data_IF_945347975313
#
_entry.id   IF_945347975313
#
_cell.length_a   1.000
_cell.length_b   1.000
_cell.length_c   1.000
_cell.angle_alpha   90.00
_cell.angle_beta   90.00
_cell.angle_gamma   90.00
#
_symmetry.space_group_name_H-M   'P 1'
#
loop_
_entity.id
_entity.type
_entity.pdbx_description
1 polymer ?
#
# COMPACT_ATOMS: atom_id res chain seq x y z
N UNK A 1 -69.65 -18.50 -49.91
CA UNK A 1 -68.77 -17.09 -48.85
C UNK A 1 -67.23 -18.28 -48.17
N UNK A 2 -67.88 -18.87 -47.02
CA UNK A 2 -67.63 -19.70 -45.93
C UNK A 2 -66.46 -20.65 -46.47
N UNK A 3 -66.63 -21.47 -47.77
CA UNK A 3 -65.49 -22.07 -47.93
C UNK A 3 -64.79 -21.35 -49.36
N UNK A 4 -65.22 -19.92 -49.70
CA UNK A 4 -64.33 -19.43 -50.73
C UNK A 4 -62.96 -18.42 -50.38
N UNK A 5 -62.79 -18.24 -49.20
CA UNK A 5 -61.92 -17.34 -48.60
C UNK A 5 -61.19 -18.15 -47.25
N UNK A 6 -59.87 -18.04 -47.21
CA UNK A 6 -59.52 -18.37 -46.08
C UNK A 6 -59.05 -17.15 -45.29
N UNK A 7 -59.39 -17.22 -43.78
CA UNK A 7 -58.98 -15.94 -43.23
C UNK A 7 -58.06 -16.29 -42.18
N UNK A 8 -57.50 -15.27 -41.57
CA UNK A 8 -57.22 -13.68 -42.23
C UNK A 8 -56.64 -14.08 -43.61
N UNK A 9 -57.42 -12.73 -44.50
CA UNK A 9 -56.52 -12.22 -46.10
C UNK A 9 -55.85 -10.54 -44.82
N UNK A 10 -54.64 -10.33 -45.71
CA UNK A 10 -53.68 -9.03 -45.71
C UNK A 10 -54.51 -8.29 -46.03
N UNK A 11 -55.13 -7.75 -46.92
CA UNK A 11 -56.48 -6.53 -47.01
C UNK A 11 -57.64 -7.25 -46.83
N UNK A 12 -58.76 -6.06 -46.49
CA UNK A 12 -60.27 -6.19 -46.99
C UNK A 12 -60.79 -6.07 -47.84
N UNK A 13 -60.13 -5.91 -48.96
CA UNK A 13 -60.44 -6.14 -50.50
C UNK A 13 -60.63 -7.58 -50.92
N UNK A 14 -59.45 -8.33 -50.81
CA UNK A 14 -59.97 -9.95 -51.25
C UNK A 14 -61.67 -10.46 -50.36
N UNK A 15 -61.86 -10.49 -48.87
CA UNK A 15 -63.03 -10.52 -48.33
C UNK A 15 -64.49 -10.05 -49.05
N UNK A 16 -64.10 -8.47 -49.25
CA UNK A 16 -65.25 -7.61 -49.82
C UNK A 16 -65.70 -8.16 -50.97
N UNK A 17 -64.46 -8.69 -51.89
CA UNK A 17 -64.87 -9.16 -53.48
C UNK A 17 -65.41 -10.15 -53.90
N UNK A 18 -65.14 -11.41 -52.77
CA UNK A 18 -65.95 -12.78 -52.61
C UNK A 18 -67.36 -12.42 -51.98
N UNK A 19 -67.65 -11.25 -50.97
CA UNK A 19 -68.70 -11.01 -50.74
C UNK A 19 -69.59 -10.51 -51.89
N UNK A 20 -69.22 -9.54 -52.67
CA UNK A 20 -69.79 -9.32 -53.97
C UNK A 20 -70.49 -10.17 -54.63
N UNK A 21 -69.61 -10.56 -55.01
CA UNK A 21 -69.52 -11.94 -55.75
C UNK A 21 -70.54 -12.61 -55.41
N UNK A 22 -70.38 -13.53 -54.52
CA UNK A 22 -71.71 -14.23 -53.51
C UNK A 22 -72.90 -13.39 -53.65
N UNK A 23 -73.28 -11.94 -53.12
CA UNK A 23 -74.00 -10.99 -53.37
C UNK A 23 -74.94 -11.38 -54.81
N UNK A 24 -74.21 -11.16 -55.56
CA UNK A 24 -74.54 -10.77 -57.15
C UNK A 24 -74.72 -12.49 -57.60
N UNK A 25 -74.53 -13.57 -57.38
CA UNK A 25 -74.95 -14.57 -57.34
C UNK A 25 -76.45 -15.26 -56.43
N UNK A 26 -76.18 -14.87 -55.77
CA UNK A 26 -77.57 -14.83 -54.43
C UNK A 26 -78.50 -13.84 -54.83
N UNK A 27 -78.43 -12.85 -55.38
CA UNK A 27 -79.36 -12.32 -55.96
C UNK A 27 -80.28 -12.71 -57.49
N UNK A 28 -79.15 -13.16 -58.43
CA UNK A 28 -79.11 -13.61 -59.53
C UNK A 28 -80.57 -15.83 -59.49
N UNK A 29 -80.11 -15.79 -58.10
CA UNK A 29 -80.72 -17.61 -58.56
C UNK A 29 -82.44 -16.50 -57.20
N UNK A 30 -82.18 -15.85 -56.51
CA UNK A 30 -83.38 -15.27 -56.26
C UNK A 30 -84.52 -14.78 -57.19
N UNK A 31 -84.27 -13.80 -57.58
CA UNK A 31 -84.51 -13.73 -59.38
C UNK A 31 -85.15 -15.00 -60.10
N UNK A 32 -84.28 -15.98 -60.02
CA UNK A 32 -84.70 -16.76 -61.07
C UNK A 32 -85.59 -17.41 -60.31
N UNK A 33 -85.99 -17.90 -58.86
CA UNK A 33 -86.71 -18.47 -58.32
C UNK A 33 -88.01 -18.46 -57.62
N UNK A 34 -87.89 -16.78 -57.65
CA UNK A 34 -89.12 -15.75 -56.73
C UNK A 34 -90.90 -15.94 -57.76
N UNK A 35 -91.32 -15.66 -57.53
CA UNK A 35 -92.81 -15.37 -58.02
C UNK A 35 -93.43 -14.83 -57.20
N UNK A 36 -93.86 -13.63 -57.45
CA UNK A 36 -94.74 -12.72 -57.22
C UNK A 36 -94.37 -11.37 -56.00
N UNK A 37 -93.31 -11.28 -56.21
CA UNK A 37 -92.36 -10.19 -55.02
C UNK A 37 -92.81 -9.18 -55.60
N UNK A 38 -94.02 -8.43 -55.71
CA UNK A 38 -94.84 -7.09 -56.42
C UNK A 38 -93.73 -6.13 -55.73
N UNK A 39 -94.13 -6.48 -54.46
CA UNK A 39 -93.58 -5.32 -53.49
C UNK A 39 -91.84 -4.96 -53.10
N UNK A 40 -91.34 -6.11 -53.50
CA UNK A 40 -90.17 -6.08 -53.06
C UNK A 40 -89.50 -6.13 -51.90
N UNK A 41 -90.35 -6.59 -51.05
CA UNK A 41 -90.55 -7.13 -49.48
C UNK A 41 -89.45 -7.96 -49.37
N UNK A 42 -89.35 -9.42 -50.20
CA UNK A 42 -88.19 -10.10 -50.13
C UNK A 42 -86.84 -10.48 -50.38
N UNK A 43 -86.79 -9.07 -51.71
CA UNK A 43 -85.77 -8.90 -52.00
C UNK A 43 -85.06 -7.85 -51.00
N UNK A 44 -85.56 -6.69 -50.21
CA UNK A 44 -85.28 -6.06 -49.40
C UNK A 44 -84.56 -6.87 -48.01
N UNK A 45 -85.10 -8.11 -47.80
CA UNK A 45 -84.87 -8.90 -46.58
C UNK A 45 -83.74 -9.93 -46.97
N UNK A 46 -83.69 -9.74 -48.10
CA UNK A 46 -82.66 -10.79 -48.95
C UNK A 46 -81.21 -9.87 -48.58
N UNK A 47 -81.36 -9.08 -48.95
CA UNK A 47 -80.57 -7.57 -48.92
C UNK A 47 -79.99 -7.37 -47.86
N UNK A 48 -80.89 -6.71 -46.86
CA UNK A 48 -79.81 -6.93 -45.04
C UNK A 48 -79.59 -8.15 -44.66
N UNK A 49 -80.00 -9.50 -44.95
CA UNK A 49 -79.34 -10.63 -44.10
C UNK A 49 -77.92 -10.74 -44.21
N UNK A 50 -77.62 -10.07 -45.84
CA UNK A 50 -76.40 -10.25 -46.51
C UNK A 50 -74.98 -9.35 -45.80
N UNK A 51 -75.91 -8.57 -45.60
CA UNK A 51 -75.11 -7.06 -45.60
C UNK A 51 -73.85 -7.18 -43.85
N UNK A 52 -73.69 -7.77 -43.35
CA UNK A 52 -73.52 -7.93 -41.98
C UNK A 52 -72.18 -8.42 -41.35
N UNK A 53 -70.82 -9.33 -41.99
CA UNK A 53 -70.62 -10.09 -41.77
C UNK A 53 -68.87 -10.01 -42.22
N UNK A 54 -68.60 -9.92 -43.02
CA UNK A 54 -67.34 -10.38 -43.79
C UNK A 54 -66.34 -9.71 -43.34
N UNK A 55 -66.08 -8.29 -43.24
CA UNK A 55 -64.79 -7.56 -42.31
C UNK A 55 -64.66 -8.00 -40.62
N UNK A 56 -65.83 -7.82 -39.98
CA UNK A 56 -65.67 -8.35 -38.69
C UNK A 56 -64.83 -9.46 -38.35
N UNK A 57 -65.72 -10.89 -39.48
CA UNK A 57 -65.10 -12.03 -39.12
C UNK A 57 -63.45 -11.55 -39.59
N UNK A 58 -62.97 -10.89 -40.25
CA UNK A 58 -61.41 -11.04 -40.98
C UNK A 58 -61.05 -10.21 -39.89
N UNK A 59 -61.03 -9.24 -39.57
CA UNK A 59 -60.56 -8.54 -38.54
C UNK A 59 -60.43 -9.20 -36.93
N UNK A 60 -61.35 -10.68 -36.72
CA UNK A 60 -61.59 -11.08 -35.33
C UNK A 60 -60.29 -12.29 -35.67
N UNK A 61 -60.46 -12.75 -36.52
CA UNK A 61 -59.32 -13.99 -37.49
C UNK A 61 -58.18 -13.21 -37.60
N UNK A 62 -57.83 -12.01 -37.78
CA UNK A 62 -56.39 -11.58 -37.73
C UNK A 62 -56.05 -11.23 -36.40
N UNK A 63 -56.61 -10.88 -35.87
CA UNK A 63 -56.58 -10.49 -34.19
C UNK A 63 -56.36 -11.66 -33.44
N UNK A 64 -56.79 -13.00 -33.50
CA UNK A 64 -56.51 -14.19 -33.03
C UNK A 64 -55.26 -14.42 -33.16
N UNK A 65 -54.96 -14.56 -34.71
CA UNK A 65 -54.10 -14.89 -35.30
C UNK A 65 -52.78 -14.18 -34.98
N UNK A 66 -52.55 -13.07 -35.13
CA UNK A 66 -51.34 -11.93 -34.32
C UNK A 66 -51.12 -12.52 -32.79
N UNK A 67 -52.39 -12.15 -31.70
CA UNK A 67 -51.98 -12.47 -30.69
C UNK A 67 -51.70 -13.87 -30.50
N UNK A 68 -51.65 -14.92 -30.81
CA UNK A 68 -51.50 -16.12 -30.50
C UNK A 68 -50.08 -16.15 -31.20
N UNK A 69 -49.43 -15.86 -32.79
CA UNK A 69 -47.66 -15.89 -33.05
C UNK A 69 -47.45 -14.73 -32.45
N UNK A 70 -47.65 -13.57 -31.85
CA UNK A 70 -47.24 -13.35 -31.28
C UNK A 70 -46.39 -13.32 -30.00
N UNK A 71 -47.62 -13.83 -29.33
CA UNK A 71 -47.34 -14.47 -27.98
C UNK A 71 -46.29 -15.55 -28.11
N UNK A 72 -46.21 -16.87 -28.80
CA UNK A 72 -44.81 -17.53 -28.85
C UNK A 72 -44.08 -16.89 -29.27
N UNK A 73 -44.02 -15.83 -30.09
CA UNK A 73 -42.47 -15.35 -30.36
C UNK A 73 -41.73 -14.54 -29.28
N UNK A 74 -42.77 -13.83 -28.61
CA UNK A 74 -42.64 -13.25 -27.26
C UNK A 74 -41.78 -13.67 -26.02
N UNK A 75 -42.25 -15.26 -26.30
CA UNK A 75 -41.51 -16.21 -24.99
C UNK A 75 -40.50 -16.15 -24.46
N UNK A 76 -39.73 -15.70 -25.41
CA UNK A 76 -38.04 -15.65 -24.56
C UNK A 76 -37.68 -14.33 -24.14
N UNK A 77 -38.71 -13.76 -24.28
CA UNK A 77 -38.72 -12.13 -24.05
C UNK A 77 -38.85 -12.10 -22.36
N UNK A 78 -39.71 -12.91 -22.26
CA UNK A 78 -39.48 -13.24 -19.89
C UNK A 78 -38.85 -13.71 -19.64
N UNK A 79 -37.76 -14.54 -20.40
CA UNK A 79 -36.85 -15.53 -19.80
C UNK A 79 -35.62 -14.75 -19.39
N UNK A 80 -34.99 -13.71 -20.64
CA UNK A 80 -33.95 -13.37 -20.82
C UNK A 80 -33.91 -11.76 -20.13
N UNK A 81 -33.15 -11.46 -18.45
CA UNK A 81 -33.38 -10.13 -18.11
C UNK A 81 -32.10 -9.34 -18.75
N UNK A 82 -30.86 -10.47 -19.27
CA UNK A 82 -29.84 -9.65 -19.41
C UNK A 82 -29.56 -9.69 -21.07
N UNK A 83 -30.52 -10.22 -21.52
CA UNK A 83 -30.48 -9.98 -23.26
C UNK A 83 -31.75 -9.33 -23.66
N UNK A 84 -32.27 -8.66 -23.24
CA UNK A 84 -33.71 -8.02 -23.10
C UNK A 84 -34.02 -7.52 -24.60
N UNK A 85 -32.63 -6.46 -24.90
CA UNK A 85 -32.36 -5.78 -26.00
C UNK A 85 -32.27 -6.60 -27.52
N UNK A 86 -31.79 -7.60 -27.11
CA UNK A 86 -31.23 -8.70 -28.79
C UNK A 86 -32.34 -9.28 -28.93
N UNK A 87 -33.36 -9.97 -27.96
CA UNK A 87 -34.15 -11.02 -28.00
C UNK A 87 -35.35 -10.05 -28.68
N UNK A 88 -35.74 -8.94 -27.80
CA UNK A 88 -36.99 -7.87 -28.47
C UNK A 88 -36.67 -7.46 -29.98
N UNK A 89 -35.39 -7.05 -30.26
CA UNK A 89 -34.91 -7.32 -31.95
C UNK A 89 -35.31 -8.47 -32.78
N UNK A 90 -35.25 -9.61 -32.27
CA UNK A 90 -35.32 -10.83 -32.66
C UNK A 90 -36.87 -10.76 -32.98
N UNK A 91 -37.37 -10.43 -31.91
CA UNK A 91 -39.51 -10.70 -31.94
C UNK A 91 -39.72 -10.06 -32.95
N UNK A 92 -39.34 -8.86 -32.61
CA UNK A 92 -39.60 -7.40 -34.04
C UNK A 92 -38.96 -8.36 -35.14
N UNK A 93 -37.94 -8.57 -35.52
CA UNK A 93 -38.24 -9.26 -36.70
C UNK A 93 -38.85 -10.05 -37.88
N UNK A 94 -39.35 -11.27 -36.12
CA UNK A 94 -39.64 -12.53 -36.37
C UNK A 94 -41.19 -11.74 -37.01
N UNK A 95 -41.69 -11.12 -36.15
CA UNK A 95 -43.02 -10.72 -36.25
C UNK A 95 -43.17 -9.84 -37.96
N UNK A 96 -42.52 -9.29 -38.16
CA UNK A 96 -42.55 -8.26 -39.39
C UNK A 96 -42.61 -9.51 -40.60
N UNK A 97 -41.90 -10.53 -40.40
CA UNK A 97 -42.11 -11.80 -41.42
C UNK A 97 -42.99 -13.01 -41.37
N UNK A 98 -44.29 -12.27 -40.71
CA UNK A 98 -45.19 -13.47 -40.96
C UNK A 98 -46.22 -13.39 -41.55
N UNK A 99 -46.30 -14.47 -42.43
CA UNK A 99 -47.46 -14.75 -43.17
C UNK A 99 -49.18 -14.23 -43.04
N UNK A 100 -49.99 -13.70 -44.19
CA UNK A 100 -51.03 -13.62 -43.86
C UNK A 100 -51.46 -13.04 -42.03
N UNK A 101 -50.49 -11.78 -41.51
CA UNK A 101 -50.99 -11.88 -40.57
C UNK A 101 -52.56 -10.91 -40.48
N UNK A 102 -52.71 -10.39 -41.84
CA UNK A 102 -54.23 -9.58 -41.77
C UNK A 102 -54.62 -8.16 -41.48
N UNK A 103 -55.49 -7.74 -41.47
CA UNK A 103 -55.86 -6.14 -41.14
C UNK A 103 -55.37 -5.42 -39.82
N UNK A 104 -55.34 -6.63 -38.62
CA UNK A 104 -54.76 -6.16 -37.40
C UNK A 104 -53.21 -6.00 -36.78
N UNK A 105 -52.87 -6.50 -37.98
CA UNK A 105 -51.17 -6.87 -37.35
C UNK A 105 -50.20 -5.57 -36.64
N UNK A 106 -50.30 -4.39 -37.48
CA UNK A 106 -50.09 -3.27 -37.12
C UNK A 106 -50.23 -2.72 -35.40
N UNK A 107 -51.63 -2.89 -35.20
CA UNK A 107 -52.98 -2.20 -33.66
C UNK A 107 -52.15 -3.70 -32.89
N UNK A 108 -51.59 -4.77 -33.18
CA UNK A 108 -51.61 -5.37 -32.18
C UNK A 108 -49.33 -5.55 -31.79
N UNK A 109 -49.60 -5.45 -32.81
CA UNK A 109 -47.71 -4.96 -32.55
C UNK A 109 -47.46 -3.46 -31.37
N UNK A 110 -48.02 -2.53 -31.95
CA UNK A 110 -48.05 -1.67 -31.17
C UNK A 110 -48.49 -1.39 -29.69
N UNK A 111 -49.49 -2.32 -29.35
CA UNK A 111 -49.86 -2.53 -28.34
C UNK A 111 -48.91 -3.49 -27.34
N UNK A 112 -48.31 -4.60 -28.18
CA UNK A 112 -47.18 -5.19 -27.54
C UNK A 112 -45.45 -4.05 -27.09
N UNK A 113 -45.17 -3.18 -28.19
CA UNK A 113 -44.29 -2.77 -28.14
C UNK A 113 -44.77 -1.40 -26.57
N UNK A 114 -45.81 -1.20 -26.97
CA UNK A 114 -46.36 0.00 -25.08
C UNK A 114 -46.40 -0.93 -24.05
N UNK A 115 -46.93 -2.02 -24.03
CA UNK A 115 -46.21 -3.19 -22.80
C UNK A 115 -45.33 -3.52 -22.54
N UNK A 116 -44.10 -2.85 -22.86
CA UNK A 116 -42.79 -3.72 -23.08
C UNK A 116 -41.97 -2.11 -22.40
N UNK A 117 -42.82 -0.86 -22.65
CA UNK A 117 -42.04 0.69 -22.32
C UNK A 117 -41.69 0.43 -20.79
N UNK A 118 -42.07 -0.48 -20.11
CA UNK A 118 -41.92 0.01 -18.84
C UNK A 118 -40.84 -0.87 -18.44
N UNK A 119 -40.85 -2.36 -18.66
CA UNK A 119 -39.60 -2.98 -19.04
C UNK A 119 -38.30 -2.44 -19.25
N UNK A 120 -38.78 -1.77 -20.17
CA UNK A 120 -36.82 -1.13 -20.69
C UNK A 120 -36.80 0.26 -19.67
N UNK A 121 -37.76 0.53 -19.30
CA UNK A 121 -37.28 1.84 -18.84
C UNK A 121 -36.72 1.41 -17.32
N UNK A 122 -36.84 0.20 -16.41
CA UNK A 122 -36.39 -0.59 -15.58
C UNK A 122 -35.11 -0.89 -15.85
N UNK A 123 -34.62 -1.76 -16.84
CA UNK A 123 -33.76 -2.14 -17.67
C UNK A 123 -32.30 -1.07 -17.72
N UNK A 124 -33.11 0.04 -18.15
CA UNK A 124 -31.90 1.34 -18.52
C UNK A 124 -31.96 2.37 -17.34
N UNK A 125 -33.21 2.34 -16.24
CA UNK A 125 -32.09 2.37 -14.78
C UNK A 125 -31.74 2.00 -14.20
N UNK A 126 -31.54 0.76 -13.99
CA UNK A 126 -31.01 -0.19 -13.46
C UNK A 126 -29.70 -0.06 -13.87
N UNK A 127 -29.23 -0.46 -15.44
CA UNK A 127 -27.73 -0.21 -15.90
C UNK A 127 -27.09 1.57 -16.06
N UNK A 128 -27.75 2.53 -15.86
CA UNK A 128 -27.37 3.57 -15.37
C UNK A 128 -27.24 3.68 -14.02
N UNK A 129 -27.57 3.55 -13.13
CA UNK A 129 -27.83 2.96 -11.54
C UNK A 129 -25.93 2.09 -11.36
N UNK A 130 -26.13 1.23 -11.89
CA UNK A 130 -25.14 0.17 -12.07
C UNK A 130 -23.55 0.99 -12.10
N UNK A 131 -23.95 1.66 -13.29
CA UNK A 131 -22.86 2.97 -14.31
C UNK A 131 -22.03 3.74 -13.21
N UNK A 132 -23.38 4.68 -11.95
CA UNK A 132 -23.09 5.75 -11.35
C UNK A 132 -22.30 4.78 -10.12
N UNK A 133 -22.50 3.58 -9.47
CA UNK A 133 -21.62 3.16 -8.82
C UNK A 133 -20.59 2.28 -8.97
N UNK A 134 -20.64 2.60 -10.06
CA UNK A 134 -18.75 1.58 -10.79
C UNK A 134 -18.67 2.67 -10.64
N UNK A 135 -18.74 4.22 -11.18
CA UNK A 135 -17.77 5.38 -11.15
C UNK A 135 -17.72 5.96 -9.57
N UNK A 136 -18.36 5.62 -8.83
CA UNK A 136 -18.46 6.27 -7.46
C UNK A 136 -17.34 5.38 -6.82
N UNK A 137 -17.66 3.91 -6.66
CA UNK A 137 -16.35 3.16 -6.41
C UNK A 137 -14.83 3.25 -7.00
N UNK A 138 -14.32 3.26 -8.44
CA UNK A 138 -13.44 4.07 -8.80
C UNK A 138 -13.03 5.18 -8.32
N UNK A 139 -13.92 6.55 -7.89
CA UNK A 139 -13.76 7.33 -7.30
C UNK A 139 -13.46 6.84 -6.44
N UNK A 140 -13.60 6.62 -5.50
CA UNK A 140 -13.02 6.13 -3.46
C UNK A 140 -12.20 5.20 -3.77
N UNK A 141 -11.64 4.24 -4.66
CA UNK A 141 -10.44 3.15 -4.71
C UNK A 141 -9.42 3.82 -5.01
N UNK A 142 -9.57 5.08 -6.02
CA UNK A 142 -8.30 6.34 -6.56
C UNK A 142 -8.06 7.38 -5.10
N UNK A 143 -8.94 7.40 -4.43
CA UNK A 143 -9.36 8.29 -3.31
C UNK A 143 -8.50 7.63 -2.11
N UNK A 144 -8.94 5.99 -2.20
CA UNK A 144 -7.87 5.61 -1.02
C UNK A 144 -6.36 5.36 -1.25
N UNK A 145 -6.35 4.91 -2.84
CA UNK A 145 -4.60 4.87 -3.22
C UNK A 145 -4.31 6.06 -2.77
N UNK A 146 -4.75 7.02 -2.82
CA UNK A 146 -3.55 8.64 -2.77
C UNK A 146 -3.36 8.10 -1.25
N UNK A 147 -3.91 8.28 -0.71
CA UNK A 147 -4.13 8.17 1.08
C UNK A 147 -3.09 7.44 1.34
N UNK A 148 -3.52 5.96 0.76
CA UNK A 148 -2.43 5.13 1.19
C UNK A 148 -1.05 5.79 0.90
N UNK A 149 -0.63 6.02 -0.02
CA UNK A 149 0.73 6.19 -0.85
C UNK A 149 1.21 7.66 0.04
N UNK A 150 0.37 9.06 0.35
CA UNK A 150 1.06 9.48 1.16
C UNK A 150 1.27 9.55 2.75
N UNK A 151 0.59 8.18 3.27
CA UNK A 151 0.85 7.36 4.71
C UNK A 151 2.12 6.70 4.49
N UNK A 152 2.73 6.36 3.21
CA UNK A 152 3.85 5.44 3.32
C UNK A 152 4.86 6.38 2.89
N UNK A 153 4.57 7.48 2.72
CA UNK A 153 5.79 8.74 2.18
C UNK A 153 5.88 9.19 3.81
N UNK A 154 5.12 9.52 4.26
CA UNK A 154 5.13 10.18 5.93
C UNK A 154 5.91 9.39 6.74
N UNK A 155 5.59 7.85 6.62
CA UNK A 155 6.35 7.12 7.16
C UNK A 155 7.63 6.58 6.49
N UNK A 156 7.96 6.96 5.62
CA UNK A 156 9.22 7.04 5.16
C UNK A 156 10.25 8.15 5.50
N UNK A 157 9.61 9.41 5.60
CA UNK A 157 10.31 10.85 5.80
C UNK A 157 10.23 10.04 7.43
N UNK A 158 10.04 9.65 8.47
CA UNK A 158 9.95 9.90 10.02
C UNK A 158 10.85 8.40 10.25
N UNK A 159 11.25 7.50 9.23
CA UNK A 159 12.00 6.26 9.73
C UNK A 159 13.78 7.03 8.97
N UNK A 160 13.67 7.68 8.25
CA UNK A 160 14.90 8.64 7.75
C UNK A 160 15.57 9.60 8.83
N UNK A 161 14.54 10.21 9.10
CA UNK A 161 14.58 11.57 10.37
C UNK A 161 15.06 10.89 12.03
N UNK A 162 14.42 9.78 12.00
CA UNK A 162 15.07 8.54 13.20
C UNK A 162 16.44 8.36 12.76
N UNK A 163 16.54 7.48 11.62
CA UNK A 163 18.01 7.25 10.98
C UNK A 163 18.92 8.31 11.30
N UNK A 164 18.30 9.46 10.80
CA UNK A 164 19.96 10.59 11.22
C UNK A 164 20.02 11.07 12.06
N UNK A 165 19.19 11.22 12.96
CA UNK A 165 19.07 11.92 14.47
C UNK A 165 19.99 10.55 15.50
N UNK A 166 19.89 8.87 15.11
CA UNK A 166 20.43 7.95 15.89
C UNK A 166 22.02 8.26 15.58
N UNK A 167 22.30 8.19 14.16
CA UNK A 167 23.83 8.52 13.42
C UNK A 167 24.17 9.60 14.54
N UNK A 168 23.65 10.88 14.37
CA UNK A 168 24.21 12.30 15.26
C UNK A 168 24.53 11.51 16.55
N UNK A 169 23.40 10.93 17.34
CA UNK A 169 24.20 10.42 18.42
C UNK A 169 24.97 9.37 18.54
N UNK A 170 25.26 8.35 18.28
CA UNK A 170 26.28 7.56 17.72
C UNK A 170 27.56 8.50 17.97
N UNK A 171 27.38 9.46 16.60
CA UNK A 171 28.53 10.11 16.56
C UNK A 171 28.96 10.97 17.97
N UNK A 172 28.02 11.73 18.58
CA UNK A 172 28.47 12.48 19.66
C UNK A 172 28.69 11.35 20.75
N UNK A 173 28.53 9.82 21.32
CA UNK A 173 28.97 9.30 21.99
C UNK A 173 30.44 8.97 21.65
N UNK A 174 30.85 8.35 20.29
CA UNK A 174 31.84 8.28 19.94
C UNK A 174 32.90 9.48 20.38
N UNK A 175 32.54 10.28 19.74
CA UNK A 175 33.60 11.91 20.39
C UNK A 175 33.87 11.67 21.66
N UNK A 176 32.90 11.88 22.67
CA UNK A 176 32.90 11.96 23.93
C UNK A 176 34.07 10.87 24.50
N UNK A 177 33.56 9.54 24.06
CA UNK A 177 34.91 8.44 24.50
C UNK A 177 36.01 8.59 24.05
N UNK A 178 36.29 9.05 22.73
CA UNK A 178 37.62 9.35 22.65
C UNK A 178 38.28 10.31 23.39
N UNK A 179 37.11 11.59 23.51
CA UNK A 179 37.80 12.58 24.52
C UNK A 179 38.38 12.00 26.20
N UNK A 180 37.61 11.11 26.76
CA UNK A 180 37.61 10.50 27.56
C UNK A 180 38.92 10.02 27.93
N UNK A 181 39.15 8.87 26.77
CA UNK A 181 40.32 8.01 26.81
C UNK A 181 41.75 9.24 26.89
N UNK A 182 41.89 10.12 25.68
CA UNK A 182 42.52 11.13 25.99
C UNK A 182 42.78 11.96 27.37
N UNK A 183 41.88 12.09 28.11
CA UNK A 183 41.69 12.85 29.67
C UNK A 183 42.08 12.03 30.38
N UNK A 184 41.98 10.53 30.40
CA UNK A 184 42.63 9.68 31.03
C UNK A 184 44.33 9.08 31.07
N UNK A 185 44.52 8.67 29.30
CA UNK A 185 46.26 8.94 29.27
C UNK A 185 46.65 10.32 29.95
N UNK A 186 46.56 11.31 29.46
CA UNK A 186 47.24 12.51 30.17
C UNK A 186 47.24 12.77 31.93
N UNK A 187 46.19 12.23 32.33
CA UNK A 187 46.28 12.06 33.71
C UNK A 187 47.31 11.01 34.32
N UNK A 188 46.73 9.93 33.45
CA UNK A 188 48.29 8.45 34.13
C UNK A 188 49.43 9.55 33.82
N UNK A 189 49.91 10.01 32.55
CA UNK A 189 51.38 10.25 32.02
C UNK A 189 51.77 11.61 32.86
N UNK A 190 50.57 12.15 33.56
CA UNK A 190 51.09 13.70 34.75
C UNK A 190 51.28 13.08 35.72
N UNK A 191 50.42 11.81 36.59
CA UNK A 191 50.71 11.07 37.64
C UNK A 191 52.40 10.32 37.81
N UNK A 192 52.70 10.13 36.35
CA UNK A 192 53.74 8.66 35.90
C UNK A 192 54.92 10.22 36.20
N UNK A 193 55.06 11.48 35.49
CA UNK A 193 56.10 12.27 35.54
C UNK A 193 55.80 13.00 36.92
N UNK A 194 54.95 12.83 37.81
CA UNK A 194 55.25 13.49 39.28
C UNK A 194 55.92 12.23 39.73
N UNK A 195 55.40 10.81 39.81
CA UNK A 195 56.02 10.05 40.44
C UNK A 195 57.59 10.06 40.19
N UNK A 196 58.20 9.97 39.07
CA UNK A 196 59.61 10.08 38.62
C UNK A 196 60.00 11.29 38.68
N UNK A 197 59.78 12.41 39.54
CA UNK A 197 60.33 13.30 40.10
C UNK A 197 60.78 13.05 41.35
N UNK A 198 59.43 12.93 42.07
CA UNK A 198 59.94 12.03 43.07
C UNK A 198 60.47 11.44 43.62
N UNK A 199 60.91 10.25 42.55
CA UNK A 199 61.77 9.10 43.04
C UNK A 199 63.43 10.18 42.59
N UNK A 200 63.39 10.69 41.51
CA UNK A 200 64.82 11.49 41.40
C UNK A 200 65.61 12.26 42.40
N UNK A 201 64.31 13.10 43.14
CA UNK A 201 64.11 14.11 44.68
C UNK A 201 65.30 12.77 45.45
N UNK A 202 64.23 11.87 45.78
CA UNK A 202 64.62 10.83 46.75
C UNK A 202 65.74 10.23 46.40
N UNK A 203 66.33 9.89 45.32
CA UNK A 203 67.90 9.58 44.66
C UNK A 203 68.74 10.52 45.33
N UNK A 204 68.55 11.66 44.93
CA UNK A 204 69.27 12.71 44.88
C UNK A 204 69.85 13.46 46.23
N UNK A 205 68.72 12.94 47.20
CA UNK A 205 68.87 13.18 48.42
C UNK A 205 69.71 12.32 49.38
N UNK A 206 69.57 11.04 48.88
CA UNK A 206 70.13 9.77 49.66
C UNK A 206 71.90 9.86 48.97
N UNK A 207 72.08 10.05 47.76
CA UNK A 207 73.68 10.57 47.32
C UNK A 207 73.98 11.35 48.27
N UNK A 208 72.83 13.02 48.20
CA UNK A 208 73.87 13.59 48.61
C UNK A 208 74.22 13.67 50.48
N UNK A 209 73.57 12.79 51.08
CA UNK A 209 73.53 12.30 52.16
C UNK A 209 74.80 11.48 52.60
N UNK A 210 74.79 10.75 52.02
CA UNK A 210 76.26 9.45 51.72
C UNK A 210 77.68 10.34 51.20
N UNK A 211 77.52 11.35 50.42
CA UNK A 211 78.62 12.03 50.31
C UNK A 211 78.90 13.01 51.33
N UNK A 212 77.74 13.80 51.77
CA UNK A 212 78.25 14.08 53.03
C UNK A 212 78.95 13.07 53.87
N UNK A 213 78.09 12.34 54.77
CA UNK A 213 79.01 11.29 55.36
C UNK A 213 80.13 10.80 54.82
N UNK A 214 80.35 10.66 53.86
CA UNK A 214 81.73 9.78 53.38
C UNK A 214 82.61 11.38 53.31
N UNK A 215 82.10 12.46 53.10
CA UNK A 215 83.56 13.57 53.02
C UNK A 215 83.90 13.47 54.54
N UNK A 216 83.14 13.70 55.47
CA UNK A 216 83.33 13.82 57.03
C UNK A 216 84.47 12.79 57.32
N UNK A 217 84.15 11.24 57.08
CA UNK A 217 85.15 10.19 57.96
C UNK A 217 85.99 10.27 57.10
N UNK A 218 86.32 10.28 55.71
CA UNK A 218 87.44 10.79 54.89
C UNK A 218 88.39 11.96 55.61
N UNK A 219 88.18 12.79 56.17
CA UNK A 219 88.34 13.89 56.93
C UNK A 219 88.91 13.74 58.69
N UNK A 220 88.17 12.29 59.24
CA UNK A 220 88.85 11.58 59.80
C UNK A 220 89.64 11.08 60.03
N UNK A 221 89.81 10.07 59.16
CA UNK A 221 90.74 9.36 58.31
C UNK A 221 91.92 10.01 58.41
N UNK A 222 91.79 11.02 57.70
CA UNK A 222 93.48 11.91 57.56
C UNK A 222 93.73 12.72 58.51
N UNK A 223 92.90 13.00 59.62
CA UNK A 223 92.89 13.69 61.01
C UNK A 223 93.55 12.12 61.75
N UNK A 224 93.46 11.27 61.13
CA UNK A 224 93.94 10.43 62.09
C UNK A 224 95.30 9.57 61.94
N UNK A 225 95.32 9.76 60.64
CA UNK A 225 96.91 9.34 59.77
C UNK A 225 97.87 10.51 59.61
N UNK A 226 97.13 12.18 60.05
CA UNK A 226 98.29 13.03 60.20
C UNK A 226 99.08 12.37 61.87
N UNK A 227 98.01 12.67 62.44
CA UNK A 227 98.12 12.34 64.22
C UNK A 227 99.25 10.85 64.31
N UNK A 228 98.98 9.68 63.91
CA UNK A 228 99.79 8.26 63.85
C UNK A 228 101.42 8.64 63.20
N UNK A 229 101.32 9.49 61.86
CA UNK A 229 102.84 10.01 61.48
C UNK A 229 103.13 11.10 62.45
N UNK A 230 102.86 12.00 62.84
CA UNK A 230 103.00 12.60 63.98
C UNK A 230 103.71 11.93 65.40
N UNK A 231 102.95 10.81 66.11
CA UNK A 231 103.51 10.12 66.89
C UNK A 231 104.54 9.28 66.88
N UNK A 232 104.63 8.68 65.65
CA UNK A 232 105.83 7.29 64.85
C UNK A 232 106.93 8.78 64.56
N UNK A 233 106.70 9.97 63.83
CA UNK A 233 107.74 10.86 63.78
C UNK A 233 108.38 11.17 65.58
N UNK A 234 107.93 11.21 66.22
CA UNK A 234 108.08 11.89 67.50
C UNK A 234 108.24 10.78 68.27
N UNK A 235 108.30 9.69 67.83
CA UNK A 235 109.23 8.30 68.76
C UNK A 235 110.57 8.20 68.90
N UNK A 236 110.66 8.59 67.65
CA UNK A 236 112.83 8.89 67.89
C UNK A 236 112.97 9.49 68.72
N UNK A 237 112.63 11.03 68.76
CA UNK A 237 112.64 12.09 69.49
C UNK A 237 112.31 11.97 70.83
N UNK A 238 111.23 11.04 71.22
CA UNK A 238 111.33 10.58 73.03
C UNK A 238 112.05 9.88 73.09
N UNK A 239 112.50 8.58 72.22
CA UNK A 239 113.13 7.38 72.77
C UNK A 239 114.99 8.01 73.18
N UNK A 240 115.26 9.42 71.86
CA UNK A 240 116.68 10.12 71.99
C UNK A 240 116.50 10.65 73.51
N UNK A 241 115.10 11.71 74.17
CA UNK A 241 115.20 12.30 75.02
C UNK A 241 115.17 11.02 76.35
N UNK A 242 114.46 10.63 76.55
CA UNK A 242 114.87 9.15 77.29
C UNK A 242 116.06 8.30 77.64
N UNK A 243 116.64 8.51 76.86
CA UNK A 243 118.23 7.53 76.68
C UNK A 243 118.70 9.42 77.20
N UNK A 244 119.12 10.07 76.86
CA UNK A 244 119.75 11.02 77.37
C UNK A 244 119.66 11.75 78.86
N UNK A 245 118.11 11.18 79.24
CA UNK A 245 117.74 12.01 80.88
C UNK A 245 118.25 10.58 81.49
N UNK A 246 118.15 8.89 81.49
CA UNK A 246 119.16 7.70 81.84
C UNK A 246 120.72 7.70 81.81
N UNK A 247 120.88 8.28 80.78
CA UNK A 247 122.29 8.74 80.63
C UNK A 247 122.94 9.74 81.46
N UNK A 248 122.23 10.79 81.78
CA UNK A 248 122.69 11.86 82.93
C UNK A 248 122.06 11.65 84.23
N UNK A 249 121.38 10.67 84.45
CA UNK A 249 121.32 10.10 85.95
C UNK A 249 122.35 9.86 86.48
N UNK A 250 122.46 8.46 85.29
CA UNK A 250 123.58 7.37 85.22
C UNK A 250 124.93 8.17 85.52
N UNK A 251 125.34 8.99 85.05
CA UNK A 251 126.33 9.85 84.66
C UNK A 251 126.64 10.53 86.08
N UNK A 252 125.54 11.57 87.09
CA UNK A 252 125.52 11.90 87.88
C UNK A 252 125.53 10.95 89.03
N UNK A 253 124.75 9.25 88.99
CA UNK A 253 125.27 8.61 90.01
C UNK A 253 126.79 7.85 89.86
N UNK A 254 127.21 8.04 88.87
CA UNK A 254 128.45 7.50 88.78
C UNK A 254 129.89 8.66 89.29
N UNK A 255 129.42 9.76 89.12
CA UNK A 255 130.66 10.86 89.55
C UNK A 255 130.00 11.02 91.54
N UNK A 256 128.85 10.39 91.93
CA UNK A 256 128.94 10.48 93.17
C UNK A 256 129.07 9.06 93.83
N UNK A 257 129.91 8.82 93.08
CA UNK A 257 130.51 7.36 93.65
C UNK A 257 132.23 7.43 94.09
N UNK A 258 132.61 8.62 92.92
CA UNK A 258 134.02 8.94 92.57
C UNK A 258 134.76 10.79 93.82
N UNK A 259 133.61 10.30 94.70
CA UNK A 259 133.91 11.41 95.63
C UNK A 259 133.56 10.64 96.97
#
# INVERSE_FOLDING_TARGET
MVQQVSLPTDTLQEPLDVHTACKREAIAVFMELSFKDDNQELQERLVVINFKAPSLKNEEASLKYCQAELKKISEPLIESHSLYLEVKMKVEQAYQLLPRTGVKANEVFQTFLQSQAATEKSILQSVKALTEGEKTIAAEKKAVKKELELLRQKQKEQEEAMKTQERSFQEHIAQQKKKWEVERENLLRESEKMLQHKLKVQEELLVDRFKRKYEVLTEEISRLNVRIKENENNQPLKTTRLIYVVCTVLFVALLKLVH
#
